data_IF_116335629726
#
_entry.id   IF_116335629726
#
_cell.length_a   1.000
_cell.length_b   1.000
_cell.length_c   1.000
_cell.angle_alpha   90.00
_cell.angle_beta   90.00
_cell.angle_gamma   90.00
#
_symmetry.space_group_name_H-M   'P 1'
#
loop_
_entity.id
_entity.type
_entity.pdbx_description
1 polymer ?
#
# COMPACT_ATOMS: atom_id res chain seq x y z
N UNK A 1 -20.41 -10.69 6.94
CA UNK A 1 -20.33 -9.59 6.54
C UNK A 1 -20.58 -9.13 5.07
N UNK A 2 -21.23 -7.63 4.89
CA UNK A 2 -21.61 -7.52 3.72
C UNK A 2 -20.26 -7.65 2.38
N UNK A 3 -20.50 -8.66 1.70
CA UNK A 3 -19.34 -9.01 0.17
C UNK A 3 -18.75 -8.03 -0.37
N UNK A 4 -19.67 -6.96 -0.55
CA UNK A 4 -19.16 -5.85 -1.26
C UNK A 4 -17.95 -4.67 -0.34
N UNK A 5 -17.61 -4.91 1.04
CA UNK A 5 -16.90 -4.10 1.57
C UNK A 5 -15.55 -3.69 0.88
N UNK A 6 -14.66 -5.12 0.77
CA UNK A 6 -13.57 -5.31 -0.08
C UNK A 6 -13.20 -4.15 -1.75
N UNK A 7 -14.54 -4.58 -1.88
CA UNK A 7 -14.38 -3.78 -3.25
C UNK A 7 -15.01 -2.23 -3.13
N UNK A 8 -15.84 -2.37 -1.86
CA UNK A 8 -15.92 -0.58 -1.98
C UNK A 8 -14.02 0.24 -1.58
N UNK A 9 -13.38 -0.61 -0.53
CA UNK A 9 -12.12 -0.25 -0.37
C UNK A 9 -11.53 0.03 -1.53
N UNK A 10 -11.46 -1.10 -2.84
CA UNK A 10 -10.32 -0.92 -3.95
C UNK A 10 -11.19 0.13 -4.75
N UNK A 11 -12.35 0.55 -4.77
CA UNK A 11 -12.71 1.27 -5.57
C UNK A 11 -12.27 2.58 -5.19
N UNK A 12 -12.40 3.28 -3.86
CA UNK A 12 -12.04 4.38 -3.40
C UNK A 12 -10.52 4.41 -3.41
N UNK A 13 -9.86 3.15 -3.10
CA UNK A 13 -8.35 3.32 -3.34
C UNK A 13 -7.99 3.91 -4.77
N UNK A 14 -8.24 2.87 -5.91
CA UNK A 14 -8.40 2.86 -7.28
C UNK A 14 -8.39 4.79 -7.77
N UNK A 15 -9.69 5.20 -7.59
CA UNK A 15 -10.28 6.15 -7.82
C UNK A 15 -9.92 7.72 -6.93
N UNK A 16 -9.13 7.25 -5.75
CA UNK A 16 -8.37 8.06 -5.21
C UNK A 16 -7.30 8.39 -6.24
N UNK A 17 -6.48 7.99 -6.71
CA UNK A 17 -5.18 8.28 -7.93
C UNK A 17 -4.80 9.57 -8.41
N UNK A 18 -6.54 9.60 -9.41
CA UNK A 18 -6.32 10.61 -9.86
C UNK A 18 -6.54 11.87 -9.50
N UNK A 19 -6.71 11.74 -8.55
CA UNK A 19 -7.10 12.91 -7.26
C UNK A 19 -6.29 13.83 -6.67
N UNK A 20 -6.14 15.24 -6.19
CA UNK A 20 -5.66 15.71 -5.06
C UNK A 20 -4.72 15.43 -4.08
N UNK A 21 -3.61 15.58 -3.70
CA UNK A 21 -3.21 15.48 -1.99
C UNK A 21 -3.81 15.50 -1.42
N UNK A 22 -4.98 16.00 -1.20
CA UNK A 22 -5.83 16.41 0.18
C UNK A 22 -6.59 15.16 0.43
N UNK A 23 -7.04 14.65 -1.27
CA UNK A 23 -7.96 13.79 -1.22
C UNK A 23 -7.75 12.40 -0.81
N UNK A 24 -6.09 12.11 -1.05
CA UNK A 24 -5.75 11.06 -0.61
C UNK A 24 -5.27 10.50 0.89
N UNK A 25 -5.03 12.02 1.44
CA UNK A 25 -5.22 12.22 2.85
C UNK A 25 -6.46 11.88 3.93
N UNK A 26 -7.44 12.54 2.94
CA UNK A 26 -8.92 12.09 3.56
C UNK A 26 -9.57 10.57 3.32
N UNK A 27 -8.92 9.96 2.63
CA UNK A 27 -9.22 8.98 2.34
C UNK A 27 -8.65 7.96 3.37
N UNK A 28 -7.06 8.13 3.63
CA UNK A 28 -6.60 7.93 4.33
C UNK A 28 -7.42 7.67 6.15
N UNK A 29 -7.85 9.17 6.27
CA UNK A 29 -8.66 9.25 7.46
C UNK A 29 -9.66 8.39 7.78
N UNK A 30 -10.59 8.47 6.25
CA UNK A 30 -11.97 8.05 6.26
C UNK A 30 -11.51 6.29 6.64
N UNK A 31 -11.09 5.58 6.05
CA UNK A 31 -10.69 4.22 6.06
C UNK A 31 -10.22 3.76 7.51
N UNK A 32 -9.26 4.91 8.19
CA UNK A 32 -9.07 4.84 9.63
C UNK A 32 -10.41 5.31 10.70
N UNK A 33 -11.26 5.57 10.38
CA UNK A 33 -12.06 6.12 10.86
C UNK A 33 -13.61 4.48 10.79
N UNK A 34 -13.57 3.72 9.36
CA UNK A 34 -14.30 2.78 9.26
C UNK A 34 -13.37 1.96 10.35
N UNK A 35 -12.54 2.13 10.48
CA UNK A 35 -11.78 0.73 11.41
C UNK A 35 -11.97 1.06 12.68
N UNK A 36 -11.90 2.10 13.03
CA UNK A 36 -11.65 1.99 14.49
C UNK A 36 -12.54 2.74 15.26
N UNK A 37 -13.69 2.98 14.59
CA UNK A 37 -14.99 3.90 15.42
C UNK A 37 -16.02 2.87 15.20
N UNK A 38 -16.85 2.98 16.76
CA UNK A 38 -18.05 2.06 16.59
C UNK A 38 -19.54 3.21 15.73
N UNK A 39 -19.98 2.01 15.21
CA UNK A 39 -19.98 0.65 14.50
C UNK A 39 -18.67 0.45 13.76
N UNK A 40 -17.58 -0.44 14.17
CA UNK A 40 -16.72 -0.91 12.99
C UNK A 40 -17.35 -1.52 12.03
N UNK A 41 -17.18 -0.37 10.76
CA UNK A 41 -18.12 -1.03 9.44
C UNK A 41 -17.03 -1.88 8.36
N UNK A 42 -15.25 -1.42 8.96
CA UNK A 42 -14.29 -2.27 8.34
C UNK A 42 -13.50 -2.70 9.19
N UNK A 43 -13.21 -4.34 8.71
CA UNK A 43 -12.55 -4.80 9.57
C UNK A 43 -10.88 -5.23 8.42
N UNK A 44 -10.00 -5.75 9.05
CA UNK A 44 -8.72 -5.47 8.90
C UNK A 44 -8.72 -6.81 7.66
N UNK A 45 -9.30 -7.88 7.43
CA UNK A 45 -9.43 -8.57 6.23
C UNK A 45 -10.19 -8.26 5.11
N UNK A 46 -11.66 -7.12 5.24
CA UNK A 46 -11.94 -6.90 4.20
C UNK A 46 -10.70 -5.52 3.43
N UNK A 47 -10.32 -4.92 4.78
CA UNK A 47 -8.84 -3.84 3.44
C UNK A 47 -8.07 -4.54 3.42
N UNK A 48 -7.60 -5.88 3.53
CA UNK A 48 -6.56 -6.32 3.26
C UNK A 48 -7.07 -7.22 1.79
N UNK A 49 -7.82 -8.22 1.99
CA UNK A 49 -8.68 -8.10 0.29
C UNK A 49 -9.12 -7.08 -0.61
N UNK A 50 -9.42 -6.05 -0.10
CA UNK A 50 -9.37 -4.26 -1.03
C UNK A 50 -8.12 -3.98 -1.65
N UNK A 51 -7.35 -4.14 -0.46
CA UNK A 51 -5.77 -4.23 -1.23
C UNK A 51 -5.59 -4.68 -2.30
N UNK A 52 -5.66 -5.96 -1.86
CA UNK A 52 -4.90 -7.05 -2.85
C UNK A 52 -5.77 -6.47 -4.50
N UNK A 53 -6.48 -6.23 -4.54
CA UNK A 53 -7.81 -5.94 -5.52
C UNK A 53 -6.73 -5.16 -6.21
N UNK A 54 -6.09 -3.58 -5.39
CA UNK A 54 -5.61 -2.37 -5.82
C UNK A 54 -4.26 -3.14 -6.45
N UNK A 55 -3.67 -3.75 -5.44
CA UNK A 55 -2.42 -4.13 -6.13
C UNK A 55 -2.34 -5.03 -7.49
N UNK A 56 -3.88 -5.65 -7.52
CA UNK A 56 -3.61 -6.01 -8.79
C UNK A 56 -3.95 -5.20 -10.64
N UNK A 57 -4.53 -4.25 -10.08
CA UNK A 57 -5.06 -3.47 -10.40
C UNK A 57 -4.09 -1.70 -10.75
N UNK A 58 -2.72 -1.88 -10.16
CA UNK A 58 -2.51 -0.73 -10.01
C UNK A 58 -1.18 -0.41 -11.19
N UNK A 59 -0.84 -1.75 -11.96
CA UNK A 59 0.04 -1.72 -13.20
C UNK A 59 -0.67 -0.95 -14.38
N UNK A 60 -1.85 -1.33 -14.30
CA UNK A 60 -3.35 -0.76 -15.64
C UNK A 60 -3.59 0.95 -14.89
N UNK A 61 -3.54 1.17 -13.50
CA UNK A 61 -4.26 2.60 -12.95
C UNK A 61 -2.87 3.15 -13.26
N UNK A 62 -1.78 2.93 -13.26
CA UNK A 62 -0.14 3.70 -13.51
C UNK A 62 0.04 5.05 -14.95
N UNK A 63 -0.70 3.73 -15.83
CA UNK A 63 -1.01 4.70 -17.09
C UNK A 63 -1.78 5.69 -17.43
N UNK A 64 -3.14 5.82 -16.80
CA UNK A 64 -4.18 7.08 -16.29
C UNK A 64 -3.16 7.83 -15.61
N UNK A 65 -2.98 7.13 -14.00
CA UNK A 65 -2.37 7.94 -12.76
C UNK A 65 -0.51 7.44 -12.55
N UNK A 66 0.48 8.35 -13.44
CA UNK A 66 1.15 7.76 -13.10
C UNK A 66 1.76 8.10 -12.01
N UNK A 67 1.09 8.62 -10.68
CA UNK A 67 1.81 8.82 -9.41
C UNK A 67 1.06 7.51 -8.14
N UNK A 68 0.40 6.37 -8.68
CA UNK A 68 -0.88 5.92 -8.60
C UNK A 68 0.47 5.12 -7.44
N UNK A 69 1.52 4.60 -7.20
CA UNK A 69 2.16 4.01 -6.49
C UNK A 69 2.56 5.04 -5.55
N UNK A 70 2.70 6.29 -5.55
CA UNK A 70 2.93 7.04 -3.79
C UNK A 70 1.71 7.23 -3.64
N UNK A 71 0.48 7.65 -4.19
CA UNK A 71 -0.82 7.64 -3.65
C UNK A 71 -1.10 6.53 -2.45
N UNK A 72 -0.77 5.05 -3.20
CA UNK A 72 -1.11 4.11 -2.13
C UNK A 72 -0.51 4.25 -1.47
N UNK A 73 1.32 3.98 -1.73
CA UNK A 73 1.95 4.37 -0.84
C UNK A 73 1.69 5.13 0.63
N UNK A 74 0.64 6.50 0.35
CA UNK A 74 0.78 7.41 1.50
C UNK A 74 -0.59 6.97 2.60
N UNK A 75 -1.73 6.32 1.38
CA UNK A 75 -2.59 5.65 2.35
C UNK A 75 -2.37 4.28 2.81
N UNK A 76 -1.36 3.96 2.32
CA UNK A 76 -0.65 2.69 3.58
C UNK A 76 -0.09 3.27 4.88
N UNK A 77 0.59 4.28 4.63
CA UNK A 77 1.58 5.08 5.37
C UNK A 77 1.04 5.45 6.71
N UNK A 78 -0.58 5.78 6.41
CA UNK A 78 -1.59 6.19 7.57
C UNK A 78 -2.12 5.27 8.05
N UNK A 79 -2.47 4.29 7.48
CA UNK A 79 -2.94 2.95 7.98
C UNK A 79 -2.11 2.45 9.18
N UNK A 80 -0.83 2.30 8.64
CA UNK A 80 0.31 1.48 9.56
C UNK A 80 0.32 3.13 10.91
N UNK A 81 0.17 3.65 10.46
CA UNK A 81 0.40 5.04 11.86
C UNK A 81 -0.82 4.95 12.61
N UNK A 82 -2.13 4.43 12.12
CA UNK A 82 -3.19 4.39 12.67
C UNK A 82 -2.73 3.02 13.69
N UNK A 83 -2.46 1.70 13.27
CA UNK A 83 -2.22 0.58 14.10
C UNK A 83 -3.19 -0.02 12.98
N UNK A 84 -3.42 -0.49 11.74
CA UNK A 84 -4.28 -0.77 11.53
C UNK A 84 -3.56 -2.48 10.29
N UNK A 85 -2.61 -1.68 10.02
CA UNK A 85 -1.42 -2.62 9.45
C UNK A 85 -0.13 -2.37 9.63
N UNK A 86 0.45 -3.82 10.01
CA UNK A 86 2.24 -3.50 9.94
C UNK A 86 2.49 -3.57 8.48
N UNK A 87 4.05 -3.09 8.74
CA UNK A 87 4.94 -3.02 7.26
C UNK A 87 5.16 -4.22 6.72
N UNK A 88 5.54 -5.59 7.69
CA UNK A 88 5.56 -6.48 6.88
C UNK A 88 4.03 -7.22 6.55
N UNK A 89 3.08 -6.62 6.72
CA UNK A 89 2.11 -7.55 5.93
C UNK A 89 1.86 -7.02 4.82
N UNK A 90 2.19 -5.05 4.75
CA UNK A 90 2.09 -4.50 3.47
C UNK A 90 3.17 -5.00 2.51
N UNK A 91 4.35 -4.95 3.10
CA UNK A 91 5.73 -5.74 2.43
C UNK A 91 5.44 -6.79 1.13
N UNK A 92 4.57 -7.83 2.23
CA UNK A 92 4.45 -9.24 1.34
C UNK A 92 3.24 -8.80 0.49
N UNK A 93 1.77 -7.55 0.72
CA UNK A 93 0.72 -7.86 0.22
C UNK A 93 1.75 -7.33 -1.49
N UNK A 94 2.93 -6.56 -1.25
CA UNK A 94 3.46 -5.45 -2.38
C UNK A 94 4.02 -6.51 -3.07
N UNK A 95 4.79 -7.17 -2.34
CA UNK A 95 5.91 -8.10 -3.24
C UNK A 95 4.93 -9.34 -3.97
N UNK A 96 3.95 -9.33 -3.40
CA UNK A 96 3.16 -10.61 -4.27
C UNK A 96 1.93 -10.06 -5.19
N UNK A 97 1.93 -9.17 -5.04
CA UNK A 97 1.09 -8.08 -5.74
C UNK A 97 1.58 -8.17 -7.26
N UNK A 98 0.45 -7.21 -8.19
CA UNK A 98 0.17 -7.20 -9.69
C UNK A 98 -0.44 -8.08 -10.42
N UNK A 99 -0.20 -7.61 -11.62
CA UNK A 99 -1.09 -8.43 -12.34
C UNK A 99 -0.78 -9.86 -12.62
N UNK A 100 0.29 -9.92 -12.73
CA UNK A 100 0.80 -11.57 -11.79
C UNK A 100 1.34 -11.98 -11.19
N UNK A 101 1.68 -12.98 -10.18
CA UNK A 101 1.88 -12.66 -8.92
C UNK A 101 3.48 -12.07 -8.99
N UNK A 102 3.82 -11.24 -8.32
CA UNK A 102 5.06 -10.46 -8.31
C UNK A 102 5.74 -9.42 -9.43
N UNK A 103 4.60 -9.40 -10.25
CA UNK A 103 5.04 -8.19 -11.26
C UNK A 103 5.36 -7.20 -10.59
N UNK A 104 5.16 -6.51 -9.60
CA UNK A 104 4.85 -4.92 -9.12
C UNK A 104 6.67 -4.86 -8.84
N UNK A 105 6.83 -6.51 -8.18
CA UNK A 105 8.58 -6.31 -8.03
C UNK A 105 9.71 -6.11 -9.13
N UNK A 106 9.25 -7.21 -10.41
CA UNK A 106 10.33 -7.13 -11.40
C UNK A 106 10.10 -5.36 -12.37
N UNK A 107 8.69 -5.17 -11.97
CA UNK A 107 8.44 -3.60 -12.89
C UNK A 107 9.20 -2.61 -12.23
N UNK A 108 9.58 -2.74 -10.81
CA UNK A 108 10.43 -1.66 -9.97
C UNK A 108 9.36 -0.97 -8.98
N UNK A 109 8.23 -1.29 -9.18
CA UNK A 109 6.76 -0.49 -8.72
C UNK A 109 6.51 -0.91 -6.87
N UNK A 110 6.94 -1.65 -6.81
CA UNK A 110 7.18 -2.63 -5.42
C UNK A 110 7.73 -1.33 -4.30
N UNK A 111 9.29 -0.82 -4.57
CA UNK A 111 9.88 -0.22 -4.18
C UNK A 111 9.13 0.98 -4.06
N UNK A 112 8.81 1.37 -5.07
CA UNK A 112 8.31 3.15 -5.01
C UNK A 112 6.72 2.84 -3.98
N UNK A 113 5.97 1.69 -4.32
CA UNK A 113 5.27 2.13 -3.44
C UNK A 113 5.76 1.99 -1.49
N UNK A 114 6.65 0.85 -1.68
CA UNK A 114 6.76 0.67 0.41
C UNK A 114 7.89 1.54 0.13
N UNK A 115 8.89 2.30 -0.72
CA UNK A 115 9.18 3.55 -0.18
C UNK A 115 8.49 4.70 0.28
N UNK A 116 7.57 4.96 -0.81
CA UNK A 116 6.29 6.39 0.16
C UNK A 116 6.23 5.94 1.51
N UNK A 117 6.12 4.12 1.34
CA UNK A 117 5.23 3.65 2.31
C UNK A 117 6.00 4.57 4.51
N UNK A 118 7.40 3.88 3.70
CA UNK A 118 8.57 4.57 4.70
C UNK A 118 8.66 6.06 4.89
N UNK A 119 8.76 6.57 3.74
CA UNK A 119 8.81 8.22 3.71
C UNK A 119 7.76 9.16 4.66
N UNK A 120 6.57 8.36 4.39
CA UNK A 120 5.44 9.12 4.69
C UNK A 120 5.13 8.48 6.30
N UNK A 121 5.42 7.33 6.85
CA UNK A 121 5.58 7.56 8.36
C UNK A 121 6.06 7.93 8.66
N UNK A 122 8.05 8.40 8.40
CA UNK A 122 8.84 9.49 9.02
C UNK A 122 8.04 10.36 8.75
N UNK A 123 7.32 11.06 7.89
CA UNK A 123 7.01 12.53 8.23
C UNK A 123 5.47 12.60 8.74
N UNK A 124 5.03 11.26 9.14
CA UNK A 124 3.61 11.73 9.71
C UNK A 124 4.23 11.59 11.08
N UNK A 125 5.27 10.97 11.42
CA UNK A 125 5.46 10.41 13.62
C UNK A 125 7.14 10.64 13.74
N UNK A 126 7.65 11.15 12.90
CA UNK A 126 8.94 11.12 12.78
C UNK A 126 10.28 9.92 12.83
N UNK A 127 11.54 10.15 12.37
CA UNK A 127 12.71 8.78 12.47
C UNK A 127 12.44 8.22 13.10
N UNK A 128 12.16 8.39 14.78
CA UNK A 128 12.16 7.07 15.73
C UNK A 128 11.17 6.34 15.92
N UNK A 129 10.19 6.65 15.32
CA UNK A 129 8.64 5.93 15.46
C UNK A 129 8.79 4.94 13.59
N UNK A 130 9.15 5.75 13.03
CA UNK A 130 9.92 5.05 11.75
C UNK A 130 10.87 3.31 12.17
N UNK A 131 11.38 4.45 12.82
CA UNK A 131 12.87 3.00 13.06
C UNK A 131 11.96 2.04 13.94
N UNK A 132 11.56 2.24 15.00
CA UNK A 132 10.66 1.00 15.74
C UNK A 132 10.08 0.10 14.95
N UNK A 133 9.20 1.11 14.03
CA UNK A 133 8.19 0.13 13.35
C UNK A 133 9.19 -0.93 12.62
N UNK A 134 9.89 -0.21 11.30
CA UNK A 134 10.78 -0.92 10.74
C UNK A 134 11.48 -1.66 11.10
N UNK A 135 11.96 -2.10 12.01
CA UNK A 135 13.13 -2.87 12.86
C UNK A 135 12.17 -3.75 13.38
N UNK A 136 10.84 -3.75 13.68
CA UNK A 136 10.05 -5.27 13.84
C UNK A 136 9.32 -5.68 13.10
N UNK A 137 9.32 -5.63 11.87
CA UNK A 137 8.89 -5.52 10.57
C UNK A 137 9.90 -6.45 9.78
N UNK A 138 11.20 -6.98 10.68
CA UNK A 138 11.78 -7.31 9.68
C UNK A 138 11.96 -7.93 7.98
N UNK A 139 11.55 -6.65 7.45
CA UNK A 139 12.14 -6.37 5.94
C UNK A 139 13.14 -5.61 5.71
N UNK A 140 13.53 -5.88 4.76
CA UNK A 140 14.59 -6.01 3.65
C UNK A 140 14.31 -5.05 2.52
N UNK A 141 14.42 -3.80 2.57
CA UNK A 141 14.49 -2.85 1.75
C UNK A 141 15.01 -3.34 0.06
N UNK A 142 16.30 -4.10 0.42
CA UNK A 142 16.79 -4.72 -0.71
C UNK A 142 16.24 -5.57 -1.47
N UNK A 143 15.37 -6.71 -0.86
CA UNK A 143 14.30 -7.31 -1.46
C UNK A 143 13.49 -6.85 -2.37
N UNK A 144 13.24 -5.56 -2.48
CA UNK A 144 11.88 -4.99 -3.13
C UNK A 144 12.84 -4.29 -4.12
N UNK A 145 14.25 -4.44 -4.78
CA UNK A 145 14.71 -4.07 -5.57
C UNK A 145 14.46 -4.83 -7.09
N UNK A 146 14.14 -4.31 -8.12
CA UNK A 146 14.19 -5.22 -9.12
C UNK A 146 15.39 -5.85 -9.71
N UNK A 147 15.09 -7.00 -10.00
CA UNK A 147 16.60 -7.90 -10.06
C UNK A 147 16.66 -7.33 -11.66
N UNK A 148 17.62 -7.29 -12.25
CA UNK A 148 18.46 -6.93 -13.50
C UNK A 148 18.01 -7.65 -14.37
N UNK A 149 17.52 -7.39 -15.18
CA UNK A 149 16.78 -8.12 -16.62
C UNK A 149 18.54 -8.88 -16.90
N UNK A 150 18.98 -9.54 -16.53
CA UNK A 150 20.57 -9.39 -17.27
C UNK A 150 21.00 -10.96 -16.37
N UNK A 151 20.69 -11.84 -16.66
CA UNK A 151 21.50 -13.63 -16.42
C UNK A 151 20.27 -14.20 -17.16
N UNK A 152 19.84 -14.00 -17.95
CA UNK A 152 19.56 -15.37 -19.56
C UNK A 152 21.14 -15.92 -20.02
N UNK A 153 21.92 -16.34 -19.48
CA UNK A 153 22.74 -17.70 -19.69
C UNK A 153 22.76 -16.99 -21.30
N UNK A 154 24.35 -17.05 -21.81
CA UNK A 154 25.33 -17.24 -22.87
C UNK A 154 25.34 -18.83 -23.44
#
# INVERSE_FOLDING_TARGET
APLFHSTMVSLWMLDSFVRKDVEVDLLGNLLTHLCKSEPFLLNRGQLTEGLQYVLFSLEDAIVDAPKAPEFLGRILAKLVVEGIFFIQDIARAIKDGGTEPGSLLENGRAIEVLGTVLEDIKRLKGEPVLSALYSKSGVHLESFMPKKRGDFEG
#
